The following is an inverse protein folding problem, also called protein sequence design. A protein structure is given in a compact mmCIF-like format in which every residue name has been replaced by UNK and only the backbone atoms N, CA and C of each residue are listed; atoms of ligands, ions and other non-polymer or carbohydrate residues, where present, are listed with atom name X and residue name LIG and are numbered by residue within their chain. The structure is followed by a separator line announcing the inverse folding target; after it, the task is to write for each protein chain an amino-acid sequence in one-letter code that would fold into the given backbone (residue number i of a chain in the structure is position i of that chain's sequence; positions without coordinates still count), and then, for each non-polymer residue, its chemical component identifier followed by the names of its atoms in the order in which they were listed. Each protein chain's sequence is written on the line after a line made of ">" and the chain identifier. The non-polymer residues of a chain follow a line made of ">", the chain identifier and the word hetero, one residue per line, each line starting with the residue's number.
data_IF_216751089613
#
_entry.id   IF_216751089613
#
_cell.length_a   1.000
_cell.length_b   1.000
_cell.length_c   1.000
_cell.angle_alpha   90.00
_cell.angle_beta   90.00
_cell.angle_gamma   90.00
#
_symmetry.space_group_name_H-M   'P 1'
#
loop_
_entity.id
_entity.type
_entity.pdbx_description
1 polymer ?
#
# COMPACT_ATOMS: atom_id res chain seq x y z
N UNK A 1 21.95 -11.36 49.45
CA UNK A 1 21.17 -12.42 48.36
C UNK A 1 19.64 -11.69 48.41
N UNK A 2 18.87 -11.39 49.02
CA UNK A 2 17.30 -11.07 49.02
C UNK A 2 17.65 -10.27 47.56
N UNK A 3 18.14 -9.01 47.19
CA UNK A 3 18.14 -8.21 46.30
C UNK A 3 18.83 -8.76 45.00
N UNK A 4 19.31 -10.17 45.22
CA UNK A 4 19.76 -10.60 43.28
C UNK A 4 18.67 -12.01 43.47
N UNK A 5 17.90 -11.95 44.17
CA UNK A 5 16.52 -13.22 43.94
C UNK A 5 15.74 -12.35 43.28
N UNK A 6 15.36 -11.02 44.09
CA UNK A 6 14.49 -10.16 42.87
C UNK A 6 15.02 -9.85 41.52
N UNK A 7 16.05 -9.02 41.50
CA UNK A 7 16.59 -9.56 40.18
C UNK A 7 16.66 -10.60 39.03
N UNK A 8 16.53 -11.41 39.64
CA UNK A 8 16.45 -12.95 39.29
C UNK A 8 14.76 -13.13 38.54
N UNK A 9 14.03 -12.92 39.81
CA UNK A 9 13.09 -12.94 39.79
C UNK A 9 12.08 -12.06 38.55
N UNK A 10 12.31 -10.94 38.80
CA UNK A 10 11.71 -9.86 37.01
C UNK A 10 12.31 -10.21 36.35
N UNK A 11 13.66 -10.56 35.64
CA UNK A 11 13.93 -10.97 34.10
C UNK A 11 12.88 -12.27 33.83
N UNK A 12 12.61 -13.27 34.83
CA UNK A 12 11.52 -14.10 34.29
C UNK A 12 10.00 -13.72 33.84
N UNK A 13 9.94 -12.19 34.23
CA UNK A 13 8.85 -12.41 33.71
C UNK A 13 9.49 -10.81 32.49
N UNK A 14 9.75 -11.74 31.31
CA UNK A 14 9.97 -10.46 30.47
C UNK A 14 8.29 -10.82 29.56
N UNK A 15 7.40 -9.85 29.45
CA UNK A 15 6.30 -9.30 28.89
C UNK A 15 6.27 -10.22 27.77
N UNK A 16 6.11 -11.53 27.38
CA UNK A 16 5.54 -11.36 25.83
C UNK A 16 4.74 -10.92 25.16
N UNK A 17 5.32 -9.49 23.87
CA UNK A 17 4.57 -9.09 23.09
C UNK A 17 4.79 -10.29 21.57
N UNK A 18 3.01 -10.44 21.84
CA UNK A 18 2.92 -11.15 20.57
C UNK A 18 2.34 -10.18 19.35
N UNK A 19 3.38 -9.72 18.35
CA UNK A 19 2.90 -8.93 17.09
C UNK A 19 1.90 -9.89 16.35
N UNK A 20 1.28 -8.56 15.64
CA UNK A 20 0.08 -9.46 14.55
C UNK A 20 0.55 -8.72 13.01
N UNK A 21 -0.06 -8.88 12.32
CA UNK A 21 -0.24 -8.40 10.93
C UNK A 21 -1.76 -8.78 10.70
N UNK A 22 -2.00 -7.40 9.70
CA UNK A 22 -2.93 -7.61 8.68
C UNK A 22 -2.56 -7.88 7.39
N UNK A 23 -3.14 -8.99 6.83
CA UNK A 23 -3.12 -9.33 5.90
C UNK A 23 -4.39 -9.46 4.93
N UNK A 24 -4.11 -8.59 3.74
CA UNK A 24 -5.32 -7.52 2.67
C UNK A 24 -4.92 -8.56 1.74
N UNK A 25 -5.69 -10.12 1.32
CA UNK A 25 -5.89 -10.58 -0.30
C UNK A 25 -6.06 -10.09 -0.86
N UNK A 26 -5.64 -10.11 -2.32
CA UNK A 26 -5.72 -9.23 -3.41
C UNK A 26 -5.97 -10.21 -4.83
N UNK A 27 -6.33 -11.72 -4.65
CA UNK A 27 -6.75 -12.80 -4.99
C UNK A 27 -8.69 -12.70 -5.18
N UNK A 28 -8.91 -12.75 -6.71
CA UNK A 28 -10.45 -12.51 -7.34
C UNK A 28 -11.30 -13.26 -6.02
N UNK A 29 -11.43 -14.30 -5.43
CA UNK A 29 -12.01 -15.21 -4.35
C UNK A 29 -12.27 -14.28 -2.93
N UNK A 30 -11.02 -14.12 -2.68
CA UNK A 30 -11.27 -13.54 -0.89
C UNK A 30 -11.87 -11.82 -0.90
N UNK A 31 -10.96 -11.03 -2.03
CA UNK A 31 -11.23 -10.06 -2.07
C UNK A 31 -12.21 -9.30 -1.99
N UNK A 32 -13.38 -8.55 -1.34
CA UNK A 32 -14.31 -7.96 -1.85
C UNK A 32 -14.37 -6.20 -2.23
N UNK A 33 -13.26 -5.81 -2.24
CA UNK A 33 -13.09 -4.08 -2.66
C UNK A 33 -11.75 -3.98 -3.13
N UNK A 34 -10.90 -4.24 -4.29
CA UNK A 34 -9.58 -4.52 -4.44
C UNK A 34 -9.19 -2.80 -4.79
N UNK A 35 -9.81 -2.35 -5.22
CA UNK A 35 -9.09 -0.74 -5.55
C UNK A 35 -9.17 0.32 -4.29
N UNK A 36 -10.29 -0.19 -3.52
CA UNK A 36 -10.01 0.45 -2.01
C UNK A 36 -8.72 -0.30 -1.25
N UNK A 37 -8.59 -1.40 -1.18
CA UNK A 37 -7.40 -2.33 -1.20
C UNK A 37 -6.27 -1.44 -0.68
N UNK A 38 -6.09 -1.19 -2.70
CA UNK A 38 -4.86 -0.17 -2.50
C UNK A 38 -4.71 1.41 -1.76
N UNK A 39 -6.02 1.99 -1.75
CA UNK A 39 -6.36 2.95 -0.79
C UNK A 39 -6.01 3.11 0.62
N UNK A 40 -6.38 1.50 1.33
CA UNK A 40 -5.54 1.58 2.61
C UNK A 40 -4.30 1.05 2.66
N UNK A 41 -3.70 0.55 1.91
CA UNK A 41 -2.15 0.56 1.70
C UNK A 41 -1.62 1.71 1.59
N UNK A 42 -2.30 2.74 0.99
CA UNK A 42 -1.59 3.85 0.70
C UNK A 42 -1.72 4.83 2.06
N UNK A 43 -3.09 4.89 2.65
CA UNK A 43 -3.33 5.31 4.10
C UNK A 43 -2.46 4.72 4.97
N UNK A 44 -2.34 3.42 4.69
CA UNK A 44 -0.92 3.36 6.10
C UNK A 44 0.04 3.68 5.96
N UNK A 45 0.68 3.88 4.59
CA UNK A 45 1.95 4.53 3.89
C UNK A 45 2.27 6.48 4.47
N UNK A 46 1.05 6.79 4.31
CA UNK A 46 0.92 8.08 4.82
C UNK A 46 1.07 8.13 6.37
N UNK A 47 0.93 7.33 7.33
CA UNK A 47 0.93 7.40 8.43
C UNK A 47 2.51 6.60 9.06
N UNK A 48 3.40 6.77 7.92
CA UNK A 48 4.66 6.45 8.04
C UNK A 48 4.67 4.81 9.03
N UNK A 49 3.83 3.80 8.77
CA UNK A 49 4.18 2.54 8.83
C UNK A 49 4.07 1.77 7.86
N UNK A 50 4.79 1.07 7.36
CA UNK A 50 5.65 0.55 6.29
C UNK A 50 5.03 -0.94 5.86
N UNK A 51 4.89 -1.28 4.94
CA UNK A 51 3.91 -2.30 4.22
C UNK A 51 4.85 -3.49 3.73
N UNK A 52 4.73 -4.23 3.40
CA UNK A 52 4.90 -5.07 2.35
C UNK A 52 4.38 -5.79 1.07
N UNK A 53 4.53 -5.35 0.25
CA UNK A 53 3.76 -6.09 -1.31
C UNK A 53 3.99 -7.48 -1.40
N UNK A 54 3.22 -8.54 -1.28
CA UNK A 54 3.65 -9.75 -1.82
C UNK A 54 3.23 -10.00 -2.78
N UNK A 55 4.41 -9.84 -4.02
CA UNK A 55 4.23 -10.14 -5.07
C UNK A 55 3.81 -12.00 -5.53
N UNK A 56 2.64 -12.10 -6.56
CA UNK A 56 2.32 -13.62 -6.94
C UNK A 56 2.31 -14.33 -6.21
N UNK A 57 1.67 -14.02 -4.73
CA UNK A 57 1.16 -14.24 -3.65
C UNK A 57 -0.25 -14.22 -3.02
N UNK A 58 -1.44 -14.68 -3.54
CA UNK A 58 -2.90 -14.64 -3.17
C UNK A 58 -2.76 -13.12 -3.96
N UNK A 59 -3.35 -13.03 -5.10
CA UNK A 59 -3.27 -11.66 -5.98
C UNK A 59 -2.10 -10.67 -6.02
N UNK A 60 -0.69 -10.77 -5.56
CA UNK A 60 -0.15 -9.91 -5.08
C UNK A 60 -0.74 -8.78 -3.83
N UNK A 61 -0.73 -9.59 -2.47
CA UNK A 61 -1.30 -9.00 -1.50
C UNK A 61 -0.83 -8.28 -0.55
N UNK A 62 -1.19 -7.48 0.22
CA UNK A 62 -0.50 -6.35 1.00
C UNK A 62 -0.09 -7.12 2.63
N UNK A 63 0.77 -6.91 3.21
CA UNK A 63 1.26 -7.57 4.48
C UNK A 63 1.28 -5.82 5.63
N UNK A 64 0.58 -5.45 6.14
CA UNK A 64 0.59 -4.73 6.93
C UNK A 64 0.53 -4.43 8.50
N UNK A 65 1.09 -3.61 8.87
CA UNK A 65 1.25 -3.87 11.02
C UNK A 65 -0.36 -3.85 11.30
N UNK A 66 -0.32 -4.44 12.60
CA UNK A 66 -1.77 -4.34 12.99
C UNK A 66 -1.68 -3.04 13.68
N UNK A 67 -3.30 -2.65 13.36
CA UNK A 67 -3.03 -1.66 14.29
C UNK A 67 -5.10 -1.61 14.22
N UNK A 68 -5.99 -0.99 15.47
CA UNK A 68 -7.15 -1.00 16.10
C UNK A 68 -7.73 -0.57 14.59
N UNK A 69 -6.98 1.14 14.30
CA UNK A 69 -6.91 2.09 13.59
C UNK A 69 -7.39 1.58 12.15
N UNK A 70 -6.23 0.56 11.16
CA UNK A 70 -6.11 0.36 10.07
C UNK A 70 -7.35 -1.13 9.99
N UNK A 71 -7.92 -2.04 11.18
CA UNK A 71 -8.64 -2.64 10.90
C UNK A 71 -9.99 -1.91 10.73
N UNK A 72 -10.27 -0.93 11.08
CA UNK A 72 -11.31 0.20 11.16
C UNK A 72 -11.85 0.65 9.66
N UNK A 73 -10.56 1.12 8.96
CA UNK A 73 -10.67 1.39 8.41
C UNK A 73 -10.74 0.40 6.94
N UNK A 74 -10.21 -0.58 7.34
CA UNK A 74 -10.81 -1.87 6.10
C UNK A 74 -11.99 -2.18 6.35
N UNK A 75 -12.56 -2.01 7.50
CA UNK A 75 -14.08 -2.64 7.35
C UNK A 75 -14.96 -1.39 7.12
N UNK A 76 -14.58 0.09 7.25
CA UNK A 76 -15.33 1.47 6.83
C UNK A 76 -14.97 1.03 5.13
N UNK A 77 -14.21 0.70 4.69
CA UNK A 77 -13.92 0.71 3.28
C UNK A 77 -14.89 -0.50 2.64
N UNK A 78 -14.95 -1.83 3.38
CA UNK A 78 -15.44 -2.57 2.41
C UNK A 78 -14.53 -3.39 2.41
N UNK A 79 -13.00 -3.31 2.67
CA UNK A 79 -11.63 -4.10 1.92
C UNK A 79 -11.81 -5.66 3.29
N UNK A 80 -11.78 -6.91 2.23
CA UNK A 80 -11.49 -8.28 3.54
C UNK A 80 -10.13 -7.67 3.63
N UNK A 81 -10.00 -8.45 5.39
CA UNK A 81 -8.23 -8.96 5.99
C UNK A 81 -8.39 -9.72 6.87
N UNK A 82 -7.44 -10.31 6.79
CA UNK A 82 -7.63 -11.26 7.83
C UNK A 82 -6.26 -10.54 8.94
N UNK A 83 -6.49 -11.46 9.86
CA UNK A 83 -5.38 -10.88 11.31
C UNK A 83 -4.45 -12.12 11.62
N UNK A 84 -3.12 -12.16 11.20
CA UNK A 84 -2.19 -12.96 11.18
C UNK A 84 -1.46 -12.85 12.30
N UNK A 85 -1.00 -13.80 12.95
CA UNK A 85 0.25 -13.96 13.77
C UNK A 85 1.27 -13.57 13.22
N UNK A 86 2.56 -13.08 14.45
CA UNK A 86 3.96 -13.06 13.62
C UNK A 86 4.30 -14.43 13.29
N UNK A 87 3.89 -15.31 13.48
CA UNK A 87 4.57 -16.78 13.29
C UNK A 87 3.90 -16.91 11.77
N UNK A 88 2.43 -16.61 11.76
CA UNK A 88 2.15 -17.41 10.49
C UNK A 88 2.42 -15.91 9.47
N UNK A 89 2.92 -14.66 9.75
CA UNK A 89 3.22 -13.84 8.60
C UNK A 89 5.06 -14.04 8.37
N UNK A 90 5.53 -14.88 9.25
CA UNK A 90 7.05 -15.09 9.27
C UNK A 90 6.92 -16.51 8.13
N UNK A 91 6.29 -17.39 8.18
CA UNK A 91 5.72 -18.64 7.31
C UNK A 91 5.67 -18.35 5.97
N UNK A 92 4.68 -17.34 5.61
CA UNK A 92 4.31 -16.54 4.48
C UNK A 92 5.39 -16.19 3.92
N UNK A 93 6.57 -15.45 4.48
CA UNK A 93 7.71 -14.57 4.21
C UNK A 93 8.65 -16.20 3.86
N UNK A 94 9.08 -16.97 4.68
CA UNK A 94 9.46 -17.73 4.15
C UNK A 94 9.09 -18.35 2.74
N UNK A 95 7.66 -18.79 2.32
CA UNK A 95 7.58 -19.69 1.22
C UNK A 95 7.85 -18.68 0.15
N UNK A 96 7.85 -17.30 0.63
CA UNK A 96 7.80 -15.99 -0.84
C UNK A 96 9.07 -16.77 -0.96
N UNK A 97 10.19 -16.54 0.00
CA UNK A 97 11.49 -16.52 -0.02
C UNK A 97 12.08 -17.54 -0.90
N UNK A 98 11.53 -18.72 -1.16
CA UNK A 98 11.83 -19.63 -1.70
C UNK A 98 12.29 -19.31 -3.19
N UNK A 99 13.53 -20.00 -3.32
CA UNK A 99 14.32 -19.39 -4.80
C UNK A 99 13.57 -20.92 -6.08
N UNK A 100 12.90 -21.66 -5.73
CA UNK A 100 11.84 -22.47 -6.31
C UNK A 100 10.25 -22.29 -6.64
N UNK A 101 10.28 -20.44 -5.93
CA UNK A 101 9.22 -19.70 -6.35
C UNK A 101 9.20 -18.33 -6.91
N UNK A 102 7.99 -18.48 -7.97
CA UNK A 102 8.07 -17.05 -8.57
C UNK A 102 7.46 -16.01 -7.98
N UNK A 103 7.91 -15.51 -6.33
CA UNK A 103 7.10 -14.91 -5.31
C UNK A 103 8.35 -13.66 -5.23
N UNK A 104 7.84 -12.53 -4.41
CA UNK A 104 8.66 -11.43 -3.93
C UNK A 104 7.86 -10.54 -2.95
N UNK A 105 8.87 -10.30 -1.58
CA UNK A 105 8.24 -9.38 -0.72
C UNK A 105 8.96 -8.26 -0.46
N UNK A 106 8.23 -7.22 -1.36
CA UNK A 106 8.74 -5.57 -1.60
C UNK A 106 8.36 -4.70 -0.42
N UNK A 107 9.28 -4.50 -0.39
CA UNK A 107 8.86 -3.28 1.06
C UNK A 107 8.32 -1.81 0.75
N UNK A 108 7.56 -1.51 1.28
CA UNK A 108 6.80 -0.82 0.99
C UNK A 108 7.15 0.86 2.11
N UNK A 109 8.12 1.90 1.43
CA UNK A 109 8.27 2.36 3.02
C UNK A 109 7.89 3.91 3.39
N UNK A 110 7.26 4.93 1.84
CA UNK A 110 6.50 6.08 2.12
C UNK A 110 5.51 6.06 1.11
N UNK A 111 4.29 6.89 1.43
CA UNK A 111 3.27 7.02 0.30
C UNK A 111 4.19 8.17 -0.89
N UNK A 112 3.81 7.79 -1.71
CA UNK A 112 4.79 8.54 -2.97
C UNK A 112 3.27 9.45 -3.25
N UNK A 113 4.13 11.06 -3.83
CA UNK A 113 3.32 12.00 -4.49
C UNK A 113 3.21 11.90 -5.33
N UNK A 114 2.12 11.15 -6.46
CA UNK A 114 1.49 11.48 -7.38
C UNK A 114 0.83 12.45 -8.29
N UNK A 115 1.87 12.70 -9.30
CA UNK A 115 1.42 13.25 -10.41
C UNK A 115 0.39 12.69 -11.62
N UNK A 116 -0.64 13.03 -12.15
CA UNK A 116 -1.15 12.79 -13.16
C UNK A 116 -1.00 13.90 -14.54
N UNK A 117 -0.23 13.46 -15.81
CA UNK A 117 -0.19 14.60 -16.62
C UNK A 117 -1.66 14.36 -17.64
N UNK A 118 -2.61 15.58 -17.32
CA UNK A 118 -3.59 15.58 -18.51
C UNK A 118 -3.97 17.26 -18.73
N UNK A 119 -4.00 17.65 -19.70
CA UNK A 119 -5.26 18.67 -19.83
C UNK A 119 -6.09 19.34 -18.64
N UNK A 120 -6.46 20.64 -18.45
CA UNK A 120 -6.97 21.25 -17.17
C UNK A 120 -8.87 21.57 -17.49
N UNK A 121 -8.89 20.72 -18.98
CA UNK A 121 -10.05 20.96 -19.26
C UNK A 121 -10.63 19.40 -19.40
N UNK A 122 -9.65 18.53 -19.14
CA UNK A 122 -10.56 16.85 -19.56
C UNK A 122 -11.87 16.45 -18.43
N UNK A 123 -12.51 15.82 -18.88
CA UNK A 123 -13.55 14.93 -17.93
C UNK A 123 -13.15 14.14 -17.12
N UNK A 124 -13.63 14.10 -15.64
CA UNK A 124 -13.54 12.98 -14.81
C UNK A 124 -13.19 11.50 -15.25
N UNK A 125 -14.39 11.33 -16.29
CA UNK A 125 -14.24 9.80 -16.84
C UNK A 125 -13.61 9.55 -17.60
N UNK A 126 -12.18 10.58 -18.59
CA UNK A 126 -11.57 10.77 -19.25
C UNK A 126 -10.43 9.73 -19.49
N UNK A 127 -10.27 10.20 -17.73
CA UNK A 127 -9.12 9.19 -17.29
C UNK A 127 -9.36 7.85 -16.19
N UNK A 128 -9.18 6.96 -17.03
CA UNK A 128 -9.65 5.40 -15.52
C UNK A 128 -8.66 5.36 -14.68
N UNK A 129 -7.52 6.03 -14.66
CA UNK A 129 -6.26 6.13 -13.95
C UNK A 129 -7.11 7.59 -12.32
N UNK A 130 -7.04 8.54 -12.99
CA UNK A 130 -8.06 9.48 -12.06
C UNK A 130 -9.07 8.67 -11.57
N UNK A 131 -10.06 8.37 -12.35
CA UNK A 131 -11.13 7.61 -11.41
C UNK A 131 -10.85 6.57 -10.87
N UNK A 132 -9.71 5.72 -10.59
CA UNK A 132 -9.38 4.88 -9.60
C UNK A 132 -9.01 5.29 -8.65
N UNK A 133 -7.65 6.49 -8.90
CA UNK A 133 -7.27 7.18 -7.57
C UNK A 133 -8.23 7.64 -6.66
N UNK A 134 -9.26 8.67 -7.72
CA UNK A 134 -10.59 9.37 -6.60
C UNK A 134 -10.98 8.05 -5.47
N UNK A 135 -11.38 6.90 -6.53
CA UNK A 135 -11.78 5.71 -5.88
C UNK A 135 -11.49 4.94 -4.80
N UNK A 136 -10.06 4.94 -4.78
CA UNK A 136 -9.38 4.48 -3.66
C UNK A 136 -9.47 5.43 -2.43
N UNK A 137 -9.64 6.79 -3.15
CA UNK A 137 -9.03 7.66 -1.63
C UNK A 137 -7.48 8.03 -1.67
N UNK A 138 -6.59 7.67 -3.12
CA UNK A 138 -5.23 8.01 -3.51
C UNK A 138 -4.96 9.30 -3.99
N UNK A 139 -4.68 10.33 -3.18
CA UNK A 139 -4.62 11.83 -3.58
C UNK A 139 -3.53 11.91 -4.48
N UNK A 140 -4.02 12.51 -5.93
CA UNK A 140 -2.55 12.85 -6.89
C UNK A 140 -3.33 14.62 -6.91
N UNK A 141 -2.37 15.12 -8.16
CA UNK A 141 -2.15 16.60 -8.47
C UNK A 141 -2.12 16.30 -10.06
N UNK A 142 -2.86 17.51 -10.88
CA UNK A 142 -2.92 17.23 -11.87
C UNK A 142 -1.83 17.90 -12.16
N UNK A 143 -1.04 17.52 -13.41
CA UNK A 143 -0.22 18.68 -13.89
C UNK A 143 -0.14 18.39 -15.31
N UNK A 144 0.06 19.42 -16.12
CA UNK A 144 0.29 20.10 -17.53
C UNK A 144 1.56 21.00 -18.02
N UNK A 145 1.25 21.31 -19.27
CA UNK A 145 2.70 21.47 -19.82
C UNK A 145 3.26 22.92 -18.88
N UNK A 146 2.65 24.06 -18.64
CA UNK A 146 3.12 24.64 -17.62
C UNK A 146 3.93 24.29 -16.75
N UNK A 147 3.36 23.59 -15.52
CA UNK A 147 4.02 22.47 -14.38
C UNK A 147 5.23 22.01 -14.78
N UNK A 148 5.19 21.29 -16.25
CA UNK A 148 5.77 20.51 -16.49
C UNK A 148 7.46 21.34 -16.75
N UNK A 149 6.94 22.61 -17.32
CA UNK A 149 7.71 23.48 -18.17
C UNK A 149 8.56 24.22 -17.01
N UNK A 150 7.85 24.37 -15.80
CA UNK A 150 8.43 24.55 -14.74
C UNK A 150 9.10 24.11 -13.76
N UNK A 151 9.62 23.12 -13.85
CA UNK A 151 10.48 22.01 -12.97
C UNK A 151 9.39 21.64 -11.89
N UNK A 152 8.05 21.73 -12.10
CA UNK A 152 7.66 21.32 -11.07
C UNK A 152 7.43 19.62 -10.38
N UNK A 153 7.68 18.91 -11.28
CA UNK A 153 7.85 17.56 -11.73
C UNK A 153 8.66 17.14 -10.57
N UNK A 154 9.69 17.71 -9.70
CA UNK A 154 10.65 17.50 -8.88
C UNK A 154 9.85 17.62 -7.63
N UNK A 155 8.70 17.83 -7.54
CA UNK A 155 7.91 17.67 -6.20
C UNK A 155 7.16 16.58 -6.05
N UNK A 156 7.14 15.84 -7.24
CA UNK A 156 6.76 13.86 -7.50
C UNK A 156 7.42 13.40 -6.90
N UNK A 157 7.45 12.03 -6.47
CA UNK A 157 7.73 10.70 -6.73
C UNK A 157 7.13 9.63 -8.33
N UNK A 158 5.88 9.75 -8.39
CA UNK A 158 5.12 8.71 -9.54
C UNK A 158 4.84 9.82 -10.04
N UNK A 159 5.05 10.10 -11.93
CA UNK A 159 3.95 10.52 -12.81
C UNK A 159 3.45 9.66 -13.82
N UNK A 160 1.91 9.46 -13.89
CA UNK A 160 0.94 9.25 -14.99
C UNK A 160 0.86 9.55 -16.42
N UNK A 161 1.01 9.14 -17.14
CA UNK A 161 1.19 9.38 -18.61
C UNK A 161 0.15 8.22 -18.94
N UNK A 162 -0.62 9.34 -20.02
CA UNK A 162 -1.16 8.61 -20.96
C UNK A 162 -0.81 8.46 -22.80
N UNK A 163 -0.66 7.35 -22.61
CA UNK A 163 0.05 6.78 -24.31
C UNK A 163 -0.48 7.41 -25.32
N UNK A 164 -1.56 8.29 -25.06
CA UNK A 164 -2.49 9.27 -26.16
C UNK A 164 -1.38 10.75 -26.04
N UNK A 165 -0.94 10.50 -25.06
CA UNK A 165 -0.36 12.23 -24.99
C UNK A 165 0.81 12.29 -25.73
N UNK A 166 1.23 11.44 -26.37
CA UNK A 166 2.96 11.24 -27.18
C UNK A 166 2.55 11.33 -28.36
N UNK A 167 1.44 10.96 -29.00
CA UNK A 167 0.67 10.41 -30.63
C UNK A 167 1.15 12.20 -30.99
N UNK A 168 1.38 13.20 -30.82
CA UNK A 168 1.66 14.34 -31.75
C UNK A 168 0.50 14.17 -32.31
N UNK A 169 -0.67 13.94 -32.47
CA UNK A 169 -2.26 14.05 -33.36
C UNK A 169 -3.19 15.24 -32.25
N UNK A 170 -3.04 16.50 -32.92
CA UNK A 170 -4.02 17.42 -32.49
C UNK A 170 -4.56 16.42 -32.39
N UNK A 171 -5.76 16.49 -31.39
CA UNK A 171 -7.04 16.28 -31.29
C UNK A 171 -7.61 14.40 -31.95
N UNK A 172 -7.44 13.49 -30.60
CA UNK A 172 -8.42 12.72 -30.51
C UNK A 172 -9.87 13.50 -29.34
N UNK A 173 -10.11 14.63 -29.53
CA UNK A 173 -10.90 15.56 -28.42
C UNK A 173 -11.32 16.62 -28.78
#
# INVERSE_FOLDING_TARGET
>A
MTRLILIIFTLFFSIQSFGSYILIPMDAESQAEHLKAYGITYWTLERQLKAKWLLNYRGGSFLLPDSPDIRKECQIRGVTFEVISDSQANQILEEISSPSRNMEAVVLEKAPRIAVYSPKGNQPWDDAVTMVLTYAEIPYEVVYDEEVLSDHLLLYDWLHLHHEDFTGQYGKF
#
